data_IF_257150189677
#
_entry.id   IF_257150189677
#
_cell.length_a   1.000
_cell.length_b   1.000
_cell.length_c   1.000
_cell.angle_alpha   90.00
_cell.angle_beta   90.00
_cell.angle_gamma   90.00
#
_symmetry.space_group_name_H-M   'P 1'
#
loop_
_entity.id
_entity.type
_entity.pdbx_description
1 polymer ?
#
# COMPACT_ATOMS: atom_id res chain seq x y z
N UNK A 1 -73.26 -12.36 -8.26
CA UNK A 1 -73.46 -14.09 -8.49
C UNK A 1 -71.67 -14.10 -8.16
N UNK A 2 -71.53 -14.99 -6.65
CA UNK A 2 -70.67 -15.72 -5.97
C UNK A 2 -69.32 -15.23 -5.85
N UNK A 3 -68.99 -14.92 -4.35
CA UNK A 3 -69.07 -15.28 -3.14
C UNK A 3 -67.89 -16.57 -2.67
N UNK A 4 -66.90 -16.50 -2.30
CA UNK A 4 -66.29 -17.38 -1.29
C UNK A 4 -65.00 -18.12 -1.59
N UNK A 5 -64.11 -18.13 -0.87
CA UNK A 5 -63.06 -19.23 -0.98
C UNK A 5 -62.94 -20.24 0.13
N UNK A 6 -62.28 -21.22 0.31
CA UNK A 6 -60.91 -21.20 0.91
C UNK A 6 -60.70 -22.60 0.35
N UNK A 7 -59.82 -23.62 1.15
CA UNK A 7 -58.39 -23.44 1.21
C UNK A 7 -57.58 -24.22 0.43
N UNK A 8 -56.19 -24.75 0.56
CA UNK A 8 -54.96 -25.46 0.31
C UNK A 8 -54.75 -26.25 1.58
N UNK A 9 -54.86 -27.47 1.86
CA UNK A 9 -54.20 -28.28 3.03
C UNK A 9 -52.97 -28.56 3.37
N UNK A 10 -52.48 -28.09 4.73
CA UNK A 10 -51.55 -28.53 5.35
C UNK A 10 -51.04 -30.36 4.80
N UNK A 11 -49.74 -30.72 4.41
CA UNK A 11 -49.66 -32.40 4.23
C UNK A 11 -47.94 -32.25 5.02
N UNK A 12 -47.52 -32.49 6.07
CA UNK A 12 -46.44 -32.34 6.66
C UNK A 12 -46.02 -33.92 6.26
N UNK A 13 -44.51 -34.18 6.03
CA UNK A 13 -43.88 -35.05 6.02
C UNK A 13 -42.69 -34.91 6.24
N UNK A 14 -42.58 -36.21 7.46
CA UNK A 14 -41.34 -36.18 8.23
C UNK A 14 -40.36 -36.81 7.27
N UNK A 15 -39.03 -36.22 6.85
CA UNK A 15 -38.08 -36.83 7.00
C UNK A 15 -36.76 -36.65 8.11
N UNK A 16 -36.30 -37.27 9.21
CA UNK A 16 -35.91 -38.00 10.03
C UNK A 16 -34.25 -37.80 9.35
N UNK A 17 -33.19 -36.75 9.81
CA UNK A 17 -31.69 -37.34 9.84
C UNK A 17 -31.11 -37.81 9.49
N UNK A 18 -29.94 -36.96 8.17
CA UNK A 18 -28.51 -37.55 9.36
C UNK A 18 -27.71 -36.42 9.75
N UNK A 19 -26.67 -36.35 10.77
CA UNK A 19 -25.14 -35.90 10.37
C UNK A 19 -24.64 -34.72 9.94
N UNK A 20 -24.77 -34.04 10.42
CA UNK A 20 -22.94 -33.22 10.57
C UNK A 20 -23.34 -31.66 10.87
N UNK A 21 -23.11 -31.56 12.34
CA UNK A 21 -22.37 -30.89 12.99
C UNK A 21 -21.11 -30.72 12.82
N UNK A 22 -20.76 -30.58 11.70
CA UNK A 22 -18.66 -30.37 12.22
C UNK A 22 -19.48 -28.66 12.36
N UNK A 23 -19.00 -28.28 13.81
CA UNK A 23 -18.62 -26.86 14.15
C UNK A 23 -17.14 -26.61 13.36
N UNK A 24 -17.41 -25.95 12.50
CA UNK A 24 -16.47 -25.33 11.85
C UNK A 24 -16.11 -23.85 13.15
N UNK A 25 -14.93 -24.44 13.57
CA UNK A 25 -14.62 -23.47 14.03
C UNK A 25 -13.83 -22.35 13.65
N UNK A 26 -14.62 -21.55 12.99
CA UNK A 26 -13.87 -20.14 12.81
C UNK A 26 -13.10 -19.29 13.70
N UNK A 27 -11.77 -20.01 13.86
CA UNK A 27 -10.66 -19.95 14.43
C UNK A 27 -10.81 -18.11 13.59
N UNK A 28 -11.19 -17.18 13.82
CA UNK A 28 -10.73 -15.77 14.28
C UNK A 28 -9.09 -15.88 15.07
N UNK A 29 -8.08 -16.31 14.37
CA UNK A 29 -6.90 -16.16 14.50
C UNK A 29 -7.00 -14.74 14.78
N UNK A 30 -7.26 -13.81 15.30
CA UNK A 30 -7.03 -12.78 15.67
C UNK A 30 -5.38 -12.37 15.68
N UNK A 31 -5.10 -12.52 14.28
CA UNK A 31 -3.81 -12.20 14.22
C UNK A 31 -3.04 -11.06 15.42
N UNK A 32 -1.55 -11.13 16.05
CA UNK A 32 -1.40 -10.28 16.68
C UNK A 32 -1.59 -8.86 16.09
N UNK A 33 -1.32 -8.03 16.90
CA UNK A 33 -1.42 -6.42 15.97
C UNK A 33 -0.02 -6.40 15.34
N UNK A 34 -0.15 -6.71 14.20
CA UNK A 34 1.62 -6.33 13.04
C UNK A 34 2.22 -4.98 13.94
N UNK A 35 3.30 -5.32 14.70
CA UNK A 35 4.06 -4.62 15.05
C UNK A 35 5.27 -4.17 14.26
N UNK A 36 5.02 -3.01 13.11
CA UNK A 36 6.15 -2.49 12.40
C UNK A 36 7.61 -2.18 13.09
N UNK A 37 8.37 -2.76 12.51
CA UNK A 37 9.57 -2.50 12.95
C UNK A 37 10.29 -1.06 12.89
N UNK A 38 11.27 -0.23 13.41
CA UNK A 38 11.85 1.34 13.00
C UNK A 38 12.51 0.96 11.36
N UNK A 39 12.36 2.22 10.78
CA UNK A 39 13.31 1.67 9.71
C UNK A 39 14.59 2.47 10.10
N UNK A 40 15.79 2.14 9.35
CA UNK A 40 16.21 1.69 8.08
C UNK A 40 15.33 -0.24 7.92
N UNK A 41 14.39 -0.64 7.42
CA UNK A 41 14.08 -2.16 7.68
C UNK A 41 13.06 -2.46 6.29
N UNK A 42 13.77 -3.82 5.55
CA UNK A 42 13.28 -4.24 4.45
C UNK A 42 11.59 -4.46 5.54
N UNK A 43 9.98 -4.59 4.61
CA UNK A 43 9.21 -5.22 5.41
C UNK A 43 9.37 -6.91 4.39
N UNK A 44 8.13 -7.04 5.36
CA UNK A 44 7.98 -8.58 4.90
C UNK A 44 6.37 -8.32 3.96
N UNK A 45 5.88 -9.87 3.24
CA UNK A 45 4.52 -9.25 3.02
C UNK A 45 3.57 -9.20 3.61
N UNK A 46 3.04 -9.52 4.98
CA UNK A 46 2.22 -8.89 6.04
C UNK A 46 2.26 -7.92 6.05
N UNK A 47 3.71 -6.74 6.65
CA UNK A 47 3.92 -5.43 6.69
C UNK A 47 3.53 -5.05 5.34
N UNK A 48 3.59 -5.26 4.48
CA UNK A 48 3.12 -4.65 3.04
C UNK A 48 1.69 -4.33 3.13
N UNK A 49 1.07 -5.37 3.32
CA UNK A 49 -0.98 -5.41 3.44
C UNK A 49 -1.08 -3.99 4.38
N UNK A 50 -0.14 -4.49 5.62
CA UNK A 50 -0.34 -3.54 6.65
C UNK A 50 -0.29 -2.21 6.25
N UNK A 51 0.81 -1.90 5.59
CA UNK A 51 1.78 -0.60 5.17
C UNK A 51 0.93 0.15 3.85
N UNK A 52 0.23 -0.49 2.97
CA UNK A 52 -0.33 -0.46 1.75
C UNK A 52 -2.03 0.08 2.58
N UNK A 53 -2.71 -0.64 3.10
CA UNK A 53 -4.01 -0.40 4.17
C UNK A 53 -4.07 1.09 4.66
N UNK A 54 -2.62 1.10 5.47
CA UNK A 54 -2.66 2.35 6.10
C UNK A 54 -2.47 3.55 5.81
N UNK A 55 -1.40 3.74 4.57
CA UNK A 55 -1.09 4.68 3.66
C UNK A 55 -2.29 5.14 2.87
N UNK A 56 -2.89 4.19 2.32
CA UNK A 56 -4.84 4.79 1.49
C UNK A 56 -5.60 5.71 2.58
N UNK A 57 -5.80 4.58 3.83
CA UNK A 57 -6.90 5.21 4.70
C UNK A 57 -6.50 6.68 5.22
N UNK A 58 -5.00 7.20 5.15
CA UNK A 58 -4.53 8.17 6.52
C UNK A 58 -3.84 9.18 5.42
N UNK A 59 -3.34 9.11 4.28
CA UNK A 59 -2.53 9.64 3.67
C UNK A 59 -3.27 11.18 3.32
N UNK A 60 -2.49 12.42 3.49
CA UNK A 60 -3.03 13.63 3.16
C UNK A 60 -2.06 14.06 1.95
N UNK A 61 -2.41 15.54 1.29
CA UNK A 61 -1.35 15.78 0.02
C UNK A 61 -0.03 16.29 1.45
N UNK A 62 0.04 16.76 2.26
CA UNK A 62 1.20 17.10 2.87
C UNK A 62 2.03 15.92 3.31
N UNK A 63 1.37 14.55 3.36
CA UNK A 63 2.17 13.52 3.58
C UNK A 63 2.83 13.18 2.59
N UNK A 64 2.17 13.34 1.01
CA UNK A 64 2.61 13.36 -0.58
C UNK A 64 3.58 14.16 -0.77
N UNK A 65 3.37 15.25 -0.27
CA UNK A 65 4.54 16.32 -0.60
C UNK A 65 6.01 16.07 0.29
N UNK A 66 6.05 15.83 1.68
CA UNK A 66 6.76 15.19 2.47
C UNK A 66 7.51 14.10 1.76
N UNK A 67 7.08 13.08 1.29
CA UNK A 67 7.07 11.66 0.87
C UNK A 67 8.44 12.17 0.13
N UNK A 68 7.68 12.77 -0.86
CA UNK A 68 8.33 13.54 -2.25
C UNK A 68 9.66 14.37 -2.36
N UNK A 69 9.43 14.91 -1.17
CA UNK A 69 10.58 15.96 -0.71
C UNK A 69 11.80 15.55 -0.43
N UNK A 70 11.12 14.19 0.59
CA UNK A 70 12.54 13.27 0.99
C UNK A 70 13.26 12.76 -0.11
N UNK A 71 12.46 11.67 -0.92
CA UNK A 71 12.99 10.88 -1.88
C UNK A 71 13.42 11.74 -3.26
N UNK A 72 13.19 12.97 -3.02
CA UNK A 72 13.85 13.76 -4.02
C UNK A 72 15.56 14.12 -3.82
N UNK A 73 14.86 14.63 -2.16
CA UNK A 73 16.61 14.96 -1.62
C UNK A 73 18.09 13.96 -1.98
N UNK A 74 17.55 12.55 -1.29
CA UNK A 74 18.16 11.31 -1.69
C UNK A 74 18.50 10.91 -2.68
N UNK A 75 17.58 11.07 -3.86
CA UNK A 75 18.03 10.88 -5.39
C UNK A 75 19.41 12.15 -5.96
N UNK A 76 18.63 13.57 -5.65
CA UNK A 76 19.42 14.44 -5.77
C UNK A 76 21.36 14.19 -5.14
N UNK A 77 21.14 14.00 -4.38
CA UNK A 77 22.59 14.03 -3.53
C UNK A 77 23.25 12.84 -3.76
N UNK A 78 22.60 11.83 -4.81
CA UNK A 78 22.99 10.64 -5.28
C UNK A 78 23.38 10.81 -6.44
N UNK A 79 23.31 12.31 -7.18
CA UNK A 79 23.06 12.45 -8.72
C UNK A 79 22.44 11.24 -9.33
N UNK A 80 21.08 10.51 -8.99
CA UNK A 80 20.64 9.94 -9.66
C UNK A 80 19.75 11.09 -10.40
N UNK A 81 19.17 11.07 -11.84
CA UNK A 81 18.19 11.34 -12.47
C UNK A 81 16.81 10.65 -12.61
N UNK A 82 15.80 11.67 -12.05
CA UNK A 82 14.46 11.27 -12.11
C UNK A 82 13.37 12.30 -12.56
N UNK A 83 12.10 11.66 -12.40
CA UNK A 83 11.08 12.55 -12.70
C UNK A 83 10.02 12.02 -12.12
N UNK A 84 9.00 13.24 -11.71
CA UNK A 84 7.84 12.92 -11.06
C UNK A 84 6.74 12.70 -11.60
N UNK A 85 5.78 11.74 -11.48
CA UNK A 85 5.12 10.98 -12.38
C UNK A 85 3.51 11.17 -11.67
N UNK A 86 2.48 10.81 -11.83
CA UNK A 86 1.41 9.91 -11.12
C UNK A 86 0.58 11.21 -10.87
N UNK A 87 -0.64 10.90 -10.02
CA UNK A 87 -1.19 11.54 -9.05
C UNK A 87 -0.56 13.26 -8.63
N UNK A 88 0.37 12.95 -8.12
CA UNK A 88 1.07 14.19 -7.33
C UNK A 88 1.58 14.94 -8.26
N UNK A 89 2.30 14.03 -9.60
CA UNK A 89 2.68 15.46 -10.86
C UNK A 89 1.67 16.37 -11.06
N UNK A 90 0.62 15.64 -11.15
CA UNK A 90 -1.06 15.97 -11.81
C UNK A 90 -1.29 17.55 -10.85
N UNK A 91 -1.21 17.26 -9.63
CA UNK A 91 -1.68 18.15 -8.83
C UNK A 91 -0.96 19.08 -8.20
N UNK A 92 0.69 18.82 -8.53
CA UNK A 92 1.40 19.92 -8.71
C UNK A 92 0.88 21.16 -9.72
N UNK A 93 0.68 20.34 -10.90
CA UNK A 93 0.43 21.08 -11.90
C UNK A 93 -0.71 21.97 -11.98
N UNK A 94 -0.99 21.88 -11.06
CA UNK A 94 -2.92 22.54 -10.42
C UNK A 94 -4.22 21.59 -10.85
N UNK A 95 -4.11 20.82 -11.03
CA UNK A 95 -5.27 19.37 -11.04
C UNK A 95 -5.42 19.15 -9.42
N UNK A 96 -5.92 20.02 -9.07
CA UNK A 96 -6.69 19.74 -7.63
C UNK A 96 -7.88 18.91 -7.60
N UNK A 97 -8.47 18.71 -8.43
CA UNK A 97 -9.78 17.39 -8.29
C UNK A 97 -9.36 16.12 -8.26
N UNK A 98 -7.84 15.81 -8.38
CA UNK A 98 -7.23 14.56 -8.17
C UNK A 98 -6.70 14.21 -7.18
N UNK A 99 -7.24 12.73 -6.77
CA UNK A 99 -6.80 11.87 -5.60
C UNK A 99 -5.86 11.20 -6.13
N UNK A 100 -4.68 11.21 -4.97
CA UNK A 100 -3.74 10.23 -5.17
C UNK A 100 -3.16 9.49 -3.72
N UNK A 101 -2.79 8.20 -3.02
CA UNK A 101 -2.43 8.16 -1.97
C UNK A 101 -0.87 8.11 -2.11
N UNK A 102 -0.18 7.98 -3.18
CA UNK A 102 1.08 7.42 -3.61
C UNK A 102 2.04 8.68 -4.98
N UNK A 103 3.13 8.36 -4.31
CA UNK A 103 4.18 9.05 -5.06
C UNK A 103 4.94 8.42 -6.30
N UNK A 104 4.48 8.50 -7.13
CA UNK A 104 5.14 7.87 -8.78
C UNK A 104 6.64 8.66 -9.16
N UNK A 105 7.56 8.13 -8.97
CA UNK A 105 8.64 8.59 -9.67
C UNK A 105 9.68 7.42 -10.62
N UNK A 106 9.50 8.16 -11.71
CA UNK A 106 10.65 7.56 -12.79
C UNK A 106 12.07 7.86 -12.37
N UNK A 107 12.95 6.86 -12.00
CA UNK A 107 14.30 6.67 -12.12
C UNK A 107 15.54 6.44 -12.79
N UNK A 108 16.55 7.08 -13.46
CA UNK A 108 17.37 6.11 -13.90
C UNK A 108 18.44 5.54 -13.28
N UNK A 109 18.47 4.57 -12.64
CA UNK A 109 19.05 3.65 -11.84
C UNK A 109 18.57 2.39 -12.27
N UNK A 110 19.57 1.57 -11.57
CA UNK A 110 19.68 -0.17 -11.33
C UNK A 110 19.56 -0.06 -9.89
N UNK A 111 18.13 -1.08 -9.68
CA UNK A 111 17.69 -1.57 -8.60
C UNK A 111 18.80 -1.65 -7.53
N UNK A 112 19.95 -2.31 -7.41
CA UNK A 112 20.87 -2.42 -6.54
C UNK A 112 22.08 -1.43 -6.07
N UNK A 113 21.61 -0.06 -6.77
CA UNK A 113 21.99 0.93 -7.04
C UNK A 113 21.33 1.67 -6.08
N UNK A 114 19.89 1.77 -6.60
CA UNK A 114 18.56 2.51 -6.02
C UNK A 114 18.70 1.96 -4.48
N UNK A 115 18.20 0.79 -4.07
CA UNK A 115 18.26 0.11 -2.97
C UNK A 115 19.85 1.04 -2.05
N UNK A 116 20.91 0.92 -2.40
CA UNK A 116 22.14 1.50 -1.89
C UNK A 116 21.95 2.58 -1.40
N UNK A 117 21.64 3.76 -2.31
CA UNK A 117 21.23 5.08 -2.03
C UNK A 117 20.37 5.59 -0.70
N UNK A 118 19.11 4.50 -0.78
CA UNK A 118 18.30 4.76 0.67
C UNK A 118 18.68 3.42 1.78
N UNK A 119 19.92 2.46 1.64
CA UNK A 119 20.01 2.02 2.55
C UNK A 119 20.22 1.97 4.30
N UNK A 120 20.63 3.38 4.37
CA UNK A 120 20.61 3.71 5.56
C UNK A 120 19.91 5.16 6.17
N UNK A 121 19.07 5.20 5.29
CA UNK A 121 18.05 5.90 5.75
C UNK A 121 16.93 5.77 6.88
N UNK A 122 17.06 5.81 7.79
CA UNK A 122 16.11 5.70 9.25
C UNK A 122 14.68 6.37 8.80
N UNK A 123 14.19 6.98 7.75
CA UNK A 123 12.96 7.07 7.29
C UNK A 123 12.24 6.04 6.55
N UNK A 124 13.35 5.28 5.65
CA UNK A 124 12.42 3.90 4.55
C UNK A 124 12.33 3.18 4.84
N UNK A 125 11.28 2.23 4.60
CA UNK A 125 11.24 1.29 4.07
C UNK A 125 11.52 0.68 3.07
N UNK A 126 12.38 -0.22 3.05
CA UNK A 126 13.08 -0.58 1.58
C UNK A 126 12.26 -2.13 1.34
N UNK A 127 11.39 -2.43 -0.29
CA UNK A 127 11.26 -3.78 -0.48
C UNK A 127 12.56 -4.80 -0.53
N UNK A 128 12.24 -5.91 -0.57
CA UNK A 128 13.01 -7.31 -0.38
C UNK A 128 13.45 -7.25 -2.09
N UNK A 129 14.73 -7.33 -1.98
CA UNK A 129 15.63 -7.34 -3.33
C UNK A 129 14.71 -8.18 -4.62
N UNK A 130 14.66 -9.15 -4.39
CA UNK A 130 13.24 -10.05 -5.12
C UNK A 130 12.55 -9.75 -5.61
N UNK A 131 11.44 -9.03 -4.76
CA UNK A 131 10.40 -8.35 -5.01
C UNK A 131 10.42 -7.26 -6.15
N UNK A 132 11.65 -6.42 -6.39
CA UNK A 132 11.88 -5.18 -7.47
C UNK A 132 12.22 -6.29 -8.75
N UNK A 133 13.17 -7.38 -8.83
CA UNK A 133 13.85 -7.68 -9.77
C UNK A 133 12.53 -8.50 -10.93
N UNK A 134 11.32 -8.71 -10.66
CA UNK A 134 9.92 -9.09 -11.38
C UNK A 134 9.39 -7.77 -11.61
N UNK A 135 9.14 -6.73 -10.73
CA UNK A 135 8.29 -5.53 -11.24
C UNK A 135 8.66 -4.67 -12.23
N UNK A 136 9.84 -4.35 -12.01
CA UNK A 136 10.71 -2.73 -12.80
C UNK A 136 9.81 -2.28 -11.81
N UNK A 137 9.54 -1.74 -10.77
CA UNK A 137 9.25 -0.76 -9.43
C UNK A 137 9.85 -1.23 -8.26
N UNK A 138 10.13 -0.53 -7.67
CA UNK A 138 11.00 -0.09 -5.67
C UNK A 138 9.92 0.47 -5.43
N UNK A 139 9.01 -0.11 -4.92
CA UNK A 139 7.99 0.27 -3.91
C UNK A 139 8.57 0.57 -2.44
N UNK A 140 8.89 1.90 -1.79
CA UNK A 140 9.43 2.36 -0.35
C UNK A 140 7.90 2.77 -0.14
N UNK A 141 8.48 2.95 1.66
CA UNK A 141 7.86 3.46 2.23
C UNK A 141 8.49 4.33 2.81
N UNK A 142 7.85 5.88 3.04
CA UNK A 142 8.52 6.93 3.32
C UNK A 142 7.92 7.13 4.78
N UNK A 143 8.21 7.40 6.31
CA UNK A 143 8.07 7.52 7.04
C UNK A 143 8.09 9.24 7.20
N UNK A 144 6.88 10.21 7.15
CA UNK A 144 6.50 11.53 7.26
C UNK A 144 5.83 11.33 8.40
N UNK A 145 5.88 12.84 9.27
CA UNK A 145 5.05 13.06 10.32
C UNK A 145 5.95 14.81 11.27
N UNK A 146 6.43 14.54 12.42
CA UNK A 146 6.82 15.90 12.92
C UNK A 146 7.91 16.02 12.61
N UNK A 147 8.87 15.45 12.05
CA UNK A 147 10.24 15.62 11.84
C UNK A 147 10.25 16.88 10.59
N UNK A 148 8.94 17.18 9.99
CA UNK A 148 8.84 18.37 9.05
C UNK A 148 8.16 19.45 9.25
N UNK A 149 7.98 20.55 9.04
CA UNK A 149 8.24 21.70 9.44
C UNK A 149 6.33 22.01 9.58
N UNK A 150 5.41 21.08 8.96
CA UNK A 150 4.34 21.14 8.69
C UNK A 150 3.91 19.90 9.58
N UNK A 151 3.07 20.49 10.73
CA UNK A 151 2.78 19.13 11.91
C UNK A 151 1.93 18.25 10.94
N UNK A 152 2.35 17.21 10.68
CA UNK A 152 1.18 16.17 9.75
C UNK A 152 1.50 14.48 11.16
N UNK A 153 0.64 14.18 11.08
CA UNK A 153 0.84 12.90 12.20
C UNK A 153 2.09 11.63 11.66
N UNK A 154 2.57 10.75 12.40
CA UNK A 154 3.53 10.20 11.79
C UNK A 154 2.42 9.19 10.40
N UNK A 155 3.12 8.79 9.23
CA UNK A 155 2.30 7.87 8.25
C UNK A 155 3.63 7.62 7.36
N UNK A 156 3.71 6.02 7.06
CA UNK A 156 4.36 5.74 5.86
C UNK A 156 3.84 5.79 4.71
N UNK A 157 4.25 6.99 4.06
CA UNK A 157 3.86 7.19 2.78
C UNK A 157 4.28 6.34 1.50
N UNK A 158 3.89 5.48 0.51
CA UNK A 158 4.12 4.72 -0.50
C UNK A 158 4.64 5.56 -1.52
N UNK A 159 6.04 4.87 -1.51
CA UNK A 159 6.66 5.93 -2.91
C UNK A 159 6.80 4.43 -3.83
N UNK A 160 6.44 4.67 -5.48
CA UNK A 160 6.79 3.95 -6.19
C UNK A 160 7.52 4.73 -7.20
N UNK A 161 9.24 3.92 -7.42
CA UNK A 161 10.36 4.20 -8.05
C UNK A 161 9.87 3.43 -9.50
N UNK A 162 9.84 3.57 -10.22
CA UNK A 162 9.91 3.06 -11.60
C UNK A 162 11.30 3.14 -12.32
N UNK A 163 11.52 1.86 -12.78
CA UNK A 163 12.90 1.68 -13.09
C UNK A 163 12.80 1.83 -14.72
N UNK A 164 13.93 2.96 -14.86
CA UNK A 164 14.10 2.55 -16.56
C UNK A 164 14.64 0.81 -16.42
N UNK A 165 13.88 1.07 -17.39
CA UNK A 165 13.90 -0.57 -18.14
C UNK A 165 15.41 -0.88 -18.87
N UNK A 166 16.72 -1.89 -18.63
CA UNK A 166 17.35 -1.96 -19.61
C UNK A 166 17.09 -2.52 -21.31
N UNK A 167 17.21 -1.71 -22.21
CA UNK A 167 16.85 -2.20 -22.78
C UNK A 167 17.15 -4.01 -23.76
N UNK A 168 16.94 -4.63 -23.66
CA UNK A 168 17.29 -5.91 -23.92
C UNK A 168 17.77 -5.89 -25.36
N UNK A 169 19.60 -5.72 -25.31
CA UNK A 169 20.46 -5.96 -26.32
C UNK A 169 19.63 -7.11 -27.71
#
# INVERSE_FOLDING_TARGET
MASTPPPDPEVAHDRSNPLSRTSSRSSTRSSPPLVLRAPPATYTDDELDHLEVQNEKHVSLPHLIHALDHVVEVLTARGISYGVMGGVSMILLGNHARTTSDVDIAVDAKVRGLLTAFAADDRVYLPRPAAVAGSGVARLFVLTGPAYDEPVPPLAVEVDLILSGEPTP
#
